data_IF_279983016919
#
_entry.id   IF_279983016919
#
_cell.length_a   1.000
_cell.length_b   1.000
_cell.length_c   1.000
_cell.angle_alpha   90.00
_cell.angle_beta   90.00
_cell.angle_gamma   90.00
#
_symmetry.space_group_name_H-M   'P 1'
#
loop_
_entity.id
_entity.type
_entity.pdbx_description
1 polymer ?
#
# COMPACT_ATOMS: atom_id res chain seq x y z
N UNK A 1 11.84 10.94 6.49
CA UNK A 1 12.16 10.33 4.91
C UNK A 1 11.58 11.47 4.30
N UNK A 2 12.34 12.75 4.19
CA UNK A 2 12.00 13.67 3.42
C UNK A 2 13.15 13.82 2.40
N UNK A 3 13.78 14.04 1.35
CA UNK A 3 14.93 14.39 0.76
C UNK A 3 15.16 15.98 0.35
N UNK A 4 16.24 16.31 0.93
CA UNK A 4 17.00 17.83 0.95
C UNK A 4 16.10 18.97 0.30
N UNK A 5 14.96 18.27 -0.81
CA UNK A 5 13.95 18.98 -1.60
C UNK A 5 12.50 19.33 -0.89
N UNK A 6 12.91 18.44 0.09
CA UNK A 6 11.52 18.30 0.90
C UNK A 6 10.51 17.54 0.30
N UNK A 7 10.44 16.84 -0.37
CA UNK A 7 10.01 15.64 -1.22
C UNK A 7 10.01 14.47 -0.34
N UNK A 8 8.78 13.67 0.16
CA UNK A 8 8.39 12.93 0.80
C UNK A 8 9.00 11.43 -0.36
N UNK A 9 10.28 10.54 0.48
CA UNK A 9 11.20 9.54 -0.16
C UNK A 9 10.15 8.36 -0.26
N UNK A 10 9.14 8.39 0.36
CA UNK A 10 8.00 7.04 0.41
C UNK A 10 6.54 7.79 0.31
N UNK A 11 5.66 7.34 -0.12
CA UNK A 11 4.12 7.62 0.23
C UNK A 11 3.72 6.60 1.48
N UNK A 12 4.55 5.24 1.59
CA UNK A 12 4.11 4.23 2.35
C UNK A 12 5.26 4.73 3.58
N UNK A 13 4.88 4.16 4.74
CA UNK A 13 5.29 4.06 6.37
C UNK A 13 6.51 3.24 6.24
N UNK A 14 7.56 3.30 7.21
CA UNK A 14 8.76 2.46 6.94
C UNK A 14 8.47 0.98 7.23
N UNK A 15 7.34 1.03 8.05
CA UNK A 15 7.13 -0.67 8.78
C UNK A 15 6.57 -1.25 6.63
N UNK A 16 5.94 -0.98 6.60
CA UNK A 16 5.28 -1.50 4.94
C UNK A 16 6.32 -2.40 4.13
N UNK A 17 7.47 -2.17 4.16
CA UNK A 17 8.74 -2.60 3.16
C UNK A 17 9.48 -3.83 3.96
N UNK A 18 8.90 -4.55 3.96
CA UNK A 18 9.28 -5.84 4.88
C UNK A 18 10.93 -6.25 4.03
N UNK A 19 11.58 -6.14 2.98
CA UNK A 19 12.88 -6.50 2.70
C UNK A 19 13.48 -5.68 2.98
N UNK A 20 13.12 -4.31 3.19
CA UNK A 20 14.22 -3.16 4.03
C UNK A 20 14.48 -3.55 5.35
N UNK A 21 13.73 -3.87 6.13
CA UNK A 21 13.53 -3.99 7.46
C UNK A 21 14.24 -5.63 7.53
N UNK A 22 14.18 -6.76 6.79
CA UNK A 22 15.21 -7.72 6.78
C UNK A 22 16.68 -7.19 6.15
N UNK A 23 16.59 -6.74 5.19
CA UNK A 23 17.93 -6.02 4.98
C UNK A 23 18.84 -4.97 5.87
N UNK A 24 18.05 -4.88 6.95
CA UNK A 24 18.88 -3.66 8.23
C UNK A 24 19.04 -4.86 8.90
N UNK A 25 18.16 -6.03 9.55
CA UNK A 25 18.23 -6.78 10.67
C UNK A 25 19.44 -7.81 10.07
N UNK A 26 19.84 -8.02 8.93
CA UNK A 26 20.97 -9.12 8.21
C UNK A 26 22.11 -8.03 8.31
N UNK A 27 22.43 -6.50 8.10
CA UNK A 27 23.00 -6.26 7.91
C UNK A 27 23.74 -5.19 9.39
N UNK A 28 22.82 -5.29 10.76
CA UNK A 28 23.22 -5.41 11.70
C UNK A 28 23.96 -6.40 12.32
N UNK A 29 22.86 -7.72 11.96
CA UNK A 29 23.76 -9.05 12.35
C UNK A 29 25.47 -9.49 12.03
N UNK A 30 25.22 -9.44 10.24
CA UNK A 30 26.50 -9.48 9.79
C UNK A 30 27.77 -8.01 10.15
N UNK A 31 27.52 -6.78 10.81
CA UNK A 31 28.51 -6.03 11.22
C UNK A 31 28.54 -6.42 12.65
N UNK A 32 27.78 -7.20 13.75
CA UNK A 32 28.16 -7.25 14.90
C UNK A 32 28.70 -8.67 14.73
N UNK A 33 28.57 -9.64 13.43
CA UNK A 33 29.45 -11.25 13.71
C UNK A 33 30.43 -11.08 13.16
N UNK A 34 30.85 -9.72 12.28
CA UNK A 34 31.98 -8.79 11.94
C UNK A 34 32.78 -8.48 13.08
N UNK A 35 32.41 -7.44 13.76
CA UNK A 35 33.35 -7.16 15.07
C UNK A 35 33.47 -8.32 16.38
N UNK A 36 32.68 -9.57 16.48
CA UNK A 36 32.47 -10.54 17.22
C UNK A 36 34.29 -11.51 16.84
N UNK A 37 34.20 -11.68 15.74
CA UNK A 37 34.90 -12.63 15.16
C UNK A 37 36.46 -11.66 15.05
N UNK A 38 36.98 -10.92 15.24
CA UNK A 38 37.94 -10.11 15.11
C UNK A 38 38.92 -10.02 14.05
N UNK A 39 37.95 -10.60 12.41
CA UNK A 39 38.45 -10.44 11.31
C UNK A 39 38.52 -9.44 11.06
N UNK A 40 38.15 -7.92 11.47
CA UNK A 40 38.21 -6.45 10.47
C UNK A 40 39.44 -5.83 11.29
N UNK A 41 39.79 -4.79 10.22
CA UNK A 41 40.89 -4.00 10.38
C UNK A 41 40.53 -3.21 12.00
N UNK A 42 41.54 -3.06 12.88
CA UNK A 42 40.98 -2.42 14.03
C UNK A 42 40.85 -0.70 13.59
N UNK A 43 41.24 -0.40 12.20
CA UNK A 43 40.36 0.78 12.13
C UNK A 43 39.72 1.10 11.80
N UNK A 44 38.75 0.05 11.49
CA UNK A 44 37.32 -0.16 10.81
C UNK A 44 36.40 -0.15 11.98
N UNK A 45 36.65 -0.42 12.84
CA UNK A 45 35.79 -0.67 13.92
C UNK A 45 35.05 0.43 14.90
N UNK A 46 35.47 1.55 14.51
CA UNK A 46 34.92 2.96 15.18
C UNK A 46 33.53 3.36 14.18
N UNK A 47 33.90 2.80 12.89
CA UNK A 47 33.18 3.09 11.89
C UNK A 47 31.96 2.15 12.07
N UNK A 48 32.30 0.92 11.46
CA UNK A 48 31.40 -0.16 11.94
C UNK A 48 30.77 -0.43 13.24
N UNK A 49 31.32 0.60 14.53
CA UNK A 49 30.11 0.67 15.55
C UNK A 49 29.16 1.99 15.43
N UNK A 50 29.40 3.35 14.72
CA UNK A 50 28.50 4.11 14.69
C UNK A 50 27.48 3.87 13.48
N UNK A 51 28.08 2.77 12.35
CA UNK A 51 27.04 2.45 11.70
C UNK A 51 25.58 1.21 12.50
N UNK A 52 26.21 0.50 13.37
CA UNK A 52 25.17 -0.30 14.43
C UNK A 52 24.60 0.78 14.31
N UNK A 53 24.98 1.52 15.46
CA UNK A 53 24.36 1.94 16.60
C UNK A 53 23.19 3.09 15.83
N UNK A 54 23.60 3.92 14.39
CA UNK A 54 22.45 3.87 13.89
C UNK A 54 21.48 3.35 12.76
N UNK A 55 21.84 1.99 12.73
CA UNK A 55 21.02 1.19 12.18
C UNK A 55 19.90 0.52 13.09
N UNK A 56 20.41 0.28 13.91
CA UNK A 56 20.17 -0.41 15.30
C UNK A 56 18.81 0.75 15.92
N UNK A 57 19.16 2.29 16.11
CA UNK A 57 18.30 3.55 15.98
C UNK A 57 17.01 3.56 15.29
N UNK A 58 17.35 3.51 13.54
CA UNK A 58 16.55 3.27 12.44
C UNK A 58 15.63 2.77 12.56
N UNK A 59 15.93 0.83 12.86
CA UNK A 59 15.18 0.14 13.03
C UNK A 59 14.50 -0.14 14.50
N UNK A 60 14.87 0.38 15.34
CA UNK A 60 14.00 0.84 16.77
C UNK A 60 12.63 1.45 16.31
N UNK A 61 13.10 2.60 15.38
CA UNK A 61 12.07 4.13 14.83
C UNK A 61 10.90 2.86 14.40
N UNK A 62 11.30 2.51 13.01
CA UNK A 62 10.45 1.49 12.36
C UNK A 62 9.88 0.91 13.45
N UNK A 63 9.87 -0.01 13.89
CA UNK A 63 9.18 -0.37 14.89
C UNK A 63 8.26 -0.10 15.85
N UNK A 64 8.66 1.08 16.28
CA UNK A 64 7.91 1.78 17.07
C UNK A 64 6.61 2.64 16.28
N UNK A 65 7.45 2.65 14.75
CA UNK A 65 5.96 3.49 14.14
C UNK A 65 5.22 1.82 13.68
N UNK A 66 5.15 0.86 13.89
CA UNK A 66 4.19 -0.32 13.60
C UNK A 66 3.32 -0.50 14.12
N UNK A 67 1.93 -0.43 13.70
CA UNK A 67 0.62 -0.17 14.54
C UNK A 67 0.18 -1.71 14.58
N UNK A 68 -0.06 -1.81 15.87
CA UNK A 68 -0.41 -2.93 16.38
C UNK A 68 -2.13 -2.95 16.56
N UNK A 69 -3.04 -2.78 15.95
CA UNK A 69 -4.24 -3.00 15.93
C UNK A 69 -4.75 -4.05 17.06
N UNK A 70 -5.80 -3.91 18.11
CA UNK A 70 -5.91 -4.91 19.43
C UNK A 70 -7.12 -4.72 19.08
N UNK A 71 -8.45 -6.39 19.58
CA UNK A 71 -9.65 -5.86 19.81
C UNK A 71 -10.41 -5.15 18.80
N UNK A 72 -11.35 -3.91 19.10
CA UNK A 72 -12.20 -3.21 18.64
C UNK A 72 -11.58 -2.66 17.42
N UNK A 73 -10.35 -2.07 17.36
CA UNK A 73 -9.78 -1.26 16.52
C UNK A 73 -9.21 -2.19 15.12
N UNK A 74 -8.93 -3.84 15.31
CA UNK A 74 -8.72 -4.84 14.33
C UNK A 74 -10.08 -4.55 13.63
N UNK A 75 -11.17 -4.90 14.26
CA UNK A 75 -12.42 -5.12 13.72
C UNK A 75 -12.66 -3.75 12.75
N UNK A 76 -12.86 -2.89 13.24
CA UNK A 76 -13.15 -1.43 12.91
C UNK A 76 -12.41 -1.12 11.25
N UNK A 77 -11.05 -1.51 11.38
CA UNK A 77 -10.03 -1.16 10.33
C UNK A 77 -10.02 -2.80 9.49
N UNK A 78 -10.63 -3.78 9.87
CA UNK A 78 -11.18 -4.98 8.83
C UNK A 78 -12.28 -4.37 8.33
N UNK A 79 -13.33 -3.26 8.67
CA UNK A 79 -14.26 -3.05 8.30
C UNK A 79 -13.87 -1.73 7.10
N UNK A 80 -13.10 -0.96 7.42
CA UNK A 80 -12.70 0.08 6.85
C UNK A 80 -12.25 -0.97 5.65
N UNK A 81 -10.96 -1.96 5.93
CA UNK A 81 -10.69 -1.88 4.74
C UNK A 81 -11.17 -3.08 3.66
N UNK A 82 -12.37 -3.86 3.89
CA UNK A 82 -13.59 -3.94 2.69
C UNK A 82 -14.46 -3.14 2.23
N UNK A 83 -14.61 -2.19 3.32
CA UNK A 83 -15.53 -0.98 2.87
C UNK A 83 -14.67 0.13 2.00
N UNK A 84 -13.33 0.08 1.99
CA UNK A 84 -12.52 0.88 0.78
C UNK A 84 -12.19 -0.04 -0.54
N UNK A 85 -12.13 -1.59 0.06
CA UNK A 85 -12.07 -2.23 -1.49
C UNK A 85 -13.14 -2.29 -2.28
N UNK A 86 -14.78 -2.38 -1.74
CA UNK A 86 -15.65 -2.25 -2.74
C UNK A 86 -15.76 -0.75 -3.30
N UNK A 87 -15.19 0.21 -2.71
CA UNK A 87 -15.78 1.80 -3.27
C UNK A 87 -14.04 1.81 -4.11
N UNK A 88 -13.10 1.32 -3.93
CA UNK A 88 -12.33 1.05 -5.24
C UNK A 88 -12.25 0.50 -6.27
N UNK A 89 -12.70 -0.78 -6.07
CA UNK A 89 -13.61 -1.55 -7.12
C UNK A 89 -14.56 -1.00 -8.00
N UNK A 90 -15.41 -0.52 -7.49
CA UNK A 90 -16.73 0.73 -8.03
C UNK A 90 -16.22 1.72 -8.85
N UNK A 91 -14.59 2.34 -8.71
CA UNK A 91 -14.03 3.14 -9.17
C UNK A 91 -13.25 2.76 -10.26
N UNK A 92 -13.21 1.22 -10.82
CA UNK A 92 -12.32 1.14 -11.80
C UNK A 92 -13.14 0.02 -12.99
N UNK A 93 -12.85 0.30 -14.31
CA UNK A 93 -12.99 -0.29 -15.39
C UNK A 93 -13.21 -1.53 -15.82
N UNK A 94 -13.67 -2.28 -15.53
CA UNK A 94 -13.61 -4.08 -15.62
C UNK A 94 -12.52 -4.47 -16.82
N UNK A 95 -11.92 -5.73 -15.90
CA UNK A 95 -10.88 -6.41 -16.89
C UNK A 95 -11.28 -6.47 -18.55
N UNK A 96 -12.73 -6.67 -18.44
CA UNK A 96 -13.41 -6.62 -20.05
C UNK A 96 -13.24 -5.61 -20.82
N UNK A 97 -13.57 -4.47 -20.32
CA UNK A 97 -13.34 -3.56 -20.91
C UNK A 97 -12.30 -2.73 -21.07
N UNK A 98 -11.35 -3.08 -20.21
CA UNK A 98 -9.62 -2.99 -20.99
C UNK A 98 -9.02 -3.52 -21.72
N UNK A 99 -9.35 -4.95 -21.84
CA UNK A 99 -8.47 -6.35 -22.85
C UNK A 99 -9.65 -5.80 -24.13
N UNK A 100 -11.26 -5.55 -24.00
CA UNK A 100 -11.46 -5.24 -25.79
C UNK A 100 -11.02 -3.57 -25.97
N UNK A 101 -10.01 -2.36 -25.13
CA UNK A 101 -9.70 -1.51 -25.69
C UNK A 101 -10.74 -0.65 -25.50
N UNK A 102 -12.37 -0.89 -24.61
CA UNK A 102 -13.29 -0.49 -24.54
C UNK A 102 -12.80 0.99 -23.29
N UNK A 103 -12.11 0.90 -22.47
CA UNK A 103 -11.33 1.87 -21.83
C UNK A 103 -10.29 3.04 -22.30
N UNK A 104 -10.92 3.90 -22.12
CA UNK A 104 -9.89 5.12 -22.57
C UNK A 104 -8.61 5.05 -21.28
N UNK A 105 -7.11 5.36 -21.86
CA UNK A 105 -6.51 5.18 -20.72
C UNK A 105 -6.69 6.74 -20.05
N UNK A 106 -6.96 7.66 -20.80
CA UNK A 106 -7.02 8.74 -20.05
C UNK A 106 -8.36 9.45 -19.03
N UNK A 107 -9.19 8.35 -19.80
CA UNK A 107 -10.33 8.54 -18.49
C UNK A 107 -10.36 7.42 -17.30
N UNK A 108 -9.09 6.58 -17.75
CA UNK A 108 -8.95 5.90 -16.24
C UNK A 108 -7.95 6.45 -15.30
N UNK A 109 -7.10 6.89 -16.31
CA UNK A 109 -6.02 8.33 -15.24
C UNK A 109 -7.04 9.18 -14.46
N UNK A 110 -7.98 10.23 -15.10
CA UNK A 110 -9.14 10.80 -14.45
C UNK A 110 -9.66 10.28 -13.25
N UNK A 111 -10.88 8.96 -13.98
CA UNK A 111 -10.96 8.34 -12.39
C UNK A 111 -9.89 7.86 -11.65
N UNK A 112 -8.59 7.78 -11.58
CA UNK A 112 -7.80 7.28 -10.70
C UNK A 112 -7.53 8.65 -9.34
N UNK A 113 -7.24 10.15 -10.40
CA UNK A 113 -6.83 11.26 -9.46
C UNK A 113 -7.91 12.32 -9.06
N UNK A 114 -8.99 11.98 -10.10
CA UNK A 114 -10.60 13.01 -9.38
C UNK A 114 -10.80 12.08 -7.99
N UNK A 115 -11.10 13.03 -7.23
CA UNK A 115 -11.84 13.09 -5.86
C UNK A 115 -13.12 12.16 -5.83
N UNK A 116 -13.44 10.88 -5.80
CA UNK A 116 -14.49 10.40 -6.37
C UNK A 116 -15.48 9.58 -4.95
N UNK A 117 -14.54 9.13 -4.34
CA UNK A 117 -14.51 8.39 -3.36
C UNK A 117 -14.75 8.79 -2.15
N UNK A 118 -16.04 8.82 -1.65
CA UNK A 118 -16.47 9.52 0.14
C UNK A 118 -15.84 8.55 1.57
N UNK A 119 -15.21 9.63 2.13
CA UNK A 119 -14.62 8.93 3.41
C UNK A 119 -15.58 8.83 4.50
N UNK A 120 -16.58 9.47 4.54
CA UNK A 120 -17.91 9.28 5.28
C UNK A 120 -17.14 9.57 7.09
N UNK A 121 -17.40 8.69 8.01
CA UNK A 121 -17.10 8.77 9.13
C UNK A 121 -15.71 8.66 9.33
N UNK A 122 -14.53 7.65 8.52
CA UNK A 122 -13.28 7.64 8.61
C UNK A 122 -12.41 8.77 7.84
N UNK A 123 -13.21 10.01 7.60
CA UNK A 123 -12.08 11.21 7.90
C UNK A 123 -10.82 11.37 8.45
N UNK A 124 -11.12 10.98 9.80
CA UNK A 124 -9.81 11.55 10.79
C UNK A 124 -8.49 10.50 10.31
N UNK A 125 -9.31 8.61 9.92
CA UNK A 125 -8.02 8.14 9.43
C UNK A 125 -7.02 8.41 8.26
N UNK A 126 -7.58 9.12 7.14
CA UNK A 126 -7.00 9.63 5.84
C UNK A 126 -6.35 11.22 6.52
N UNK A 127 -6.63 12.03 7.18
CA UNK A 127 -6.09 13.00 7.89
C UNK A 127 -4.55 11.96 8.79
N UNK A 128 -5.07 11.05 9.62
CA UNK A 128 -3.46 10.60 10.22
C UNK A 128 -2.70 9.72 9.33
N UNK A 129 -3.23 10.02 8.10
CA UNK A 129 -2.19 9.19 6.97
C UNK A 129 -1.59 10.41 5.98
N UNK A 130 -1.56 11.46 6.32
CA UNK A 130 -1.07 12.56 5.50
C UNK A 130 -2.51 12.69 3.84
N UNK A 131 -3.41 12.08 4.52
CA UNK A 131 -4.45 12.14 2.87
C UNK A 131 -5.53 13.40 3.31
N UNK A 132 -5.88 14.86 3.17
CA UNK A 132 -6.59 15.58 3.13
C UNK A 132 -7.32 15.96 2.43
N UNK A 133 -8.94 14.73 2.61
CA UNK A 133 -9.96 15.15 2.31
C UNK A 133 -10.92 15.97 1.18
N UNK A 134 -11.11 16.53 -0.24
CA UNK A 134 -11.61 17.66 -0.97
C UNK A 134 -12.75 17.34 -0.93
N UNK A 135 -13.88 18.30 -0.27
CA UNK A 135 -15.30 17.94 -0.16
C UNK A 135 -15.87 16.74 0.60
N UNK A 136 -14.71 16.14 0.99
CA UNK A 136 -14.99 15.04 1.68
C UNK A 136 -15.04 13.68 0.96
N UNK A 137 -14.15 14.02 -0.19
CA UNK A 137 -14.05 12.65 -0.53
C UNK A 137 -12.42 12.68 -1.35
N UNK A 138 -11.72 11.75 -1.43
CA UNK A 138 -10.48 11.15 -1.76
C UNK A 138 -10.20 10.53 -2.61
N UNK A 139 -9.30 10.95 -4.04
CA UNK A 139 -9.20 9.92 -5.23
C UNK A 139 -8.83 8.49 -4.86
N UNK A 140 -9.10 7.31 -5.84
CA UNK A 140 -8.97 6.16 -5.67
C UNK A 140 -7.06 6.21 -5.71
N UNK A 141 -6.19 6.60 -6.05
CA UNK A 141 -4.91 6.82 -5.30
C UNK A 141 -4.68 6.96 -4.49
N UNK A 142 -5.86 7.96 -3.43
CA UNK A 142 -5.46 7.98 -1.93
C UNK A 142 -6.19 7.13 -1.16
N UNK A 143 -7.19 6.37 -1.48
CA UNK A 143 -7.94 5.17 -1.03
C UNK A 143 -7.45 4.36 -1.33
N UNK A 144 -6.55 3.86 -2.25
CA UNK A 144 -5.59 2.58 -2.77
C UNK A 144 -4.34 2.99 -1.98
N UNK A 145 -4.09 4.13 -1.16
CA UNK A 145 -3.23 4.05 0.15
C UNK A 145 -3.22 3.31 0.94
N UNK A 146 -4.26 4.12 1.02
CA UNK A 146 -5.15 3.30 3.05
C UNK A 146 -5.60 1.84 2.71
N UNK A 147 -5.81 1.55 2.41
CA UNK A 147 -5.98 0.39 1.76
C UNK A 147 -5.05 -0.80 1.83
N UNK A 148 -3.76 -0.43 1.12
CA UNK A 148 -2.62 -0.71 1.02
C UNK A 148 -1.83 -1.23 2.39
N UNK A 149 -1.94 0.34 3.33
CA UNK A 149 -1.59 -0.15 4.62
C UNK A 149 -2.93 -1.22 5.72
N UNK A 150 -3.93 -0.61 5.66
CA UNK A 150 -4.55 -1.14 6.46
C UNK A 150 -4.36 -2.90 5.86
N UNK A 151 -4.40 -3.41 4.71
CA UNK A 151 -4.05 -4.25 4.65
C UNK A 151 -2.88 -5.33 4.95
N UNK A 152 -1.39 -4.27 4.71
CA UNK A 152 -0.72 -4.97 5.32
C UNK A 152 -0.78 -5.18 7.02
N UNK A 153 -1.07 -4.55 8.03
CA UNK A 153 -1.31 -4.72 9.07
C UNK A 153 -2.09 -5.59 9.69
N UNK A 154 -3.31 -5.70 8.47
CA UNK A 154 -4.38 -6.88 8.79
C UNK A 154 -3.96 -7.65 8.42
N UNK A 155 -2.56 -8.49 7.24
CA UNK A 155 -2.46 -9.73 7.39
C UNK A 155 -3.34 -9.90 5.45
N UNK A 156 -3.59 -8.77 4.87
CA UNK A 156 -4.24 -8.94 3.87
C UNK A 156 -4.18 -8.64 2.53
N UNK A 157 -4.74 -9.10 1.39
CA UNK A 157 -4.29 -9.01 0.22
C UNK A 157 -3.92 -7.24 -0.28
N UNK A 158 -2.60 -7.06 -0.41
CA UNK A 158 -2.51 -5.30 -0.83
C UNK A 158 -2.62 -5.03 -2.17
N UNK A 159 -3.12 -6.21 -3.21
CA UNK A 159 -3.16 -6.26 -4.65
C UNK A 159 -4.25 -5.29 -4.76
N UNK A 160 -4.52 -4.16 -5.43
CA UNK A 160 -5.50 -3.45 -5.96
C UNK A 160 -6.28 -4.27 -7.17
N UNK A 161 -5.45 -4.71 -8.17
CA UNK A 161 -6.08 -5.54 -9.14
C UNK A 161 -6.75 -6.38 -9.24
N UNK A 162 -6.38 -7.08 -8.13
CA UNK A 162 -7.35 -8.37 -7.64
C UNK A 162 -8.66 -7.87 -7.40
N UNK A 163 -9.12 -6.57 -7.11
CA UNK A 163 -10.40 -6.56 -6.76
C UNK A 163 -10.83 -5.65 -7.84
N UNK A 164 -10.58 -5.68 -9.34
CA UNK A 164 -10.84 -5.06 -10.71
C UNK A 164 -12.09 -6.47 -10.68
N UNK A 165 -13.54 -5.32 -11.17
CA UNK A 165 -14.27 -6.97 -11.09
C UNK A 165 -14.06 -7.34 -12.95
N UNK A 166 -14.43 -8.34 -13.17
CA UNK A 166 -14.66 -8.91 -14.83
C UNK A 166 -16.40 -9.05 -14.69
N UNK A 167 -17.12 -8.59 -15.97
CA UNK A 167 -18.24 -8.12 -16.40
C UNK A 167 -18.28 -9.30 -17.10
N UNK A 168 -19.18 -10.18 -16.82
CA UNK A 168 -20.36 -10.49 -17.84
C UNK A 168 -21.53 -9.87 -18.03
N UNK A 169 -20.70 -9.13 -18.86
CA UNK A 169 -21.58 -7.48 -19.16
C UNK A 169 -23.21 -8.50 -19.24
N UNK A 170 -24.57 -7.66 -18.81
CA UNK A 170 -25.63 -8.24 -18.86
C UNK A 170 -26.33 -7.73 -20.00
N UNK A 171 -25.65 -7.31 -20.91
CA UNK A 171 -25.81 -7.21 -22.82
C UNK A 171 -25.15 -8.31 -23.85
N UNK A 172 -24.37 -9.27 -23.04
CA UNK A 172 -23.89 -10.48 -23.24
C UNK A 172 -24.57 -11.48 -23.03
N UNK A 173 -24.82 -11.47 -24.39
CA UNK A 173 -25.82 -13.31 -24.37
C UNK A 173 -24.42 -14.22 -25.00
N UNK A 174 -24.44 -15.16 -24.33
CA UNK A 174 -23.62 -16.36 -24.85
C UNK A 174 -23.79 -16.69 -26.32
N UNK A 175 -23.21 -16.66 -26.87
CA UNK A 175 -23.24 -16.92 -28.48
C UNK A 175 -25.08 -17.66 -28.69
N UNK A 176 -25.85 -16.64 -29.72
CA UNK A 176 -27.04 -17.52 -29.55
C UNK A 176 -27.02 -18.62 -30.68
N UNK A 177 -26.72 -20.12 -30.27
CA UNK A 177 -26.77 -21.10 -31.27
C UNK A 177 -27.44 -20.68 -32.60
N UNK A 178 -26.24 -20.84 -33.28
CA UNK A 178 -26.47 -21.01 -34.96
C UNK A 178 -27.94 -22.07 -35.08
N UNK A 179 -28.33 -22.82 -34.61
CA UNK A 179 -29.96 -23.47 -34.49
C UNK A 179 -30.71 -22.23 -34.41
N UNK A 180 -31.04 -21.40 -33.99
CA UNK A 180 -31.95 -20.06 -33.66
C UNK A 180 -31.35 -18.84 -34.61
N UNK A 181 -30.98 -18.92 -35.83
CA UNK A 181 -30.20 -17.98 -36.80
C UNK A 181 -30.66 -18.46 -38.12
N UNK A 182 -31.43 -19.57 -38.08
CA UNK A 182 -31.94 -20.22 -39.78
C UNK A 182 -33.48 -19.72 -39.38
#
# INVERSE_FOLDING_TARGET
DRKPDGRIVSEYPAFYFTTHIDDLEERLASNKRAIASGLINPQAIPELRAEIEKDSVRLAEINKSHIKLTGKDKDEAANLYKELGDKIQDSMFSRSEMMKGLANPHDELNRRITPTIPVGKHGEVFKNMGITPVKGKVSRTQAARVFKILGKVLGENTNIEHLRRDVKHGTYRPDVPLEEMI
#
